data_IF_069355368837
#
_entry.id   IF_069355368837
#
_cell.length_a   1.000
_cell.length_b   1.000
_cell.length_c   1.000
_cell.angle_alpha   90.00
_cell.angle_beta   90.00
_cell.angle_gamma   90.00
#
_symmetry.space_group_name_H-M   'P 1'
#
loop_
_entity.id
_entity.type
_entity.pdbx_description
1 polymer ?
#
# COMPACT_ATOMS: atom_id res chain seq x y z
N UNK A 1 12.95 9.10 -1.16
CA UNK A 1 12.12 8.55 0.12
C UNK A 1 13.23 8.23 1.12
N UNK A 2 12.91 8.50 2.25
CA UNK A 2 13.81 8.83 3.58
C UNK A 2 13.38 7.99 4.35
N UNK A 3 12.47 6.87 4.32
CA UNK A 3 11.95 5.65 5.49
C UNK A 3 11.63 4.65 4.41
N UNK A 4 11.62 3.43 5.18
CA UNK A 4 11.19 2.52 4.82
C UNK A 4 9.74 2.39 4.62
N UNK A 5 8.96 1.68 3.64
CA UNK A 5 6.95 2.02 3.72
C UNK A 5 6.60 1.15 3.00
N UNK A 6 5.90 0.45 3.74
CA UNK A 6 4.23 -0.47 2.68
C UNK A 6 3.43 0.07 2.35
N UNK A 7 3.24 0.25 0.82
CA UNK A 7 2.13 0.65 0.26
C UNK A 7 1.08 -0.06 0.15
N UNK A 8 -0.06 0.15 0.33
CA UNK A 8 -1.46 -0.38 0.34
C UNK A 8 -2.22 0.01 -0.64
N UNK A 9 -2.62 -0.39 -2.08
CA UNK A 9 -2.84 -0.26 -3.61
C UNK A 9 -4.50 -0.21 -3.07
N UNK A 10 -5.46 1.11 -3.60
CA UNK A 10 -6.65 0.56 -3.62
C UNK A 10 -7.36 0.68 -4.74
N UNK A 11 -8.44 0.12 -4.70
CA UNK A 11 -9.14 0.03 -6.06
C UNK A 11 -10.37 1.24 -5.87
N UNK A 12 -11.05 1.42 -6.78
CA UNK A 12 -12.11 2.56 -6.90
C UNK A 12 -12.94 1.83 -6.19
N UNK A 13 -13.51 0.75 -5.73
CA UNK A 13 -14.97 0.15 -4.75
C UNK A 13 -14.08 0.11 -3.61
N UNK A 14 -12.75 1.01 -3.29
CA UNK A 14 -12.27 0.99 -1.86
C UNK A 14 -12.19 0.11 -1.41
N UNK A 15 -11.95 -1.35 -2.24
CA UNK A 15 -10.78 -2.50 -1.65
C UNK A 15 -9.55 -2.08 -1.78
N UNK A 16 -9.03 -2.87 -0.90
CA UNK A 16 -7.26 -3.31 -1.09
C UNK A 16 -7.07 -4.01 -2.34
N UNK A 17 -6.72 -4.23 -3.19
CA UNK A 17 -6.05 -4.93 -4.43
C UNK A 17 -4.86 -5.39 -4.67
N UNK A 18 -3.96 -4.64 -3.71
CA UNK A 18 -2.68 -5.02 -3.61
C UNK A 18 -1.90 -4.10 -2.61
N UNK A 19 -0.65 -4.68 -2.04
CA UNK A 19 0.13 -4.42 -1.22
C UNK A 19 1.57 -4.72 -1.42
N UNK A 20 2.53 -4.00 -1.20
CA UNK A 20 4.11 -3.61 -1.90
C UNK A 20 4.69 -3.34 -0.23
N UNK A 21 5.05 -4.37 0.40
CA UNK A 21 5.60 -4.28 1.76
C UNK A 21 7.57 -4.20 1.90
N UNK A 22 7.87 -3.33 2.63
CA UNK A 22 9.40 -3.10 3.11
C UNK A 22 10.27 -2.29 2.31
N UNK A 23 9.40 -1.48 1.65
CA UNK A 23 10.47 -0.43 0.74
C UNK A 23 11.50 0.00 1.10
N UNK A 24 12.62 0.00 0.50
CA UNK A 24 13.75 0.94 1.62
C UNK A 24 14.31 1.91 0.62
N UNK A 25 14.27 2.85 1.42
CA UNK A 25 14.81 4.04 0.70
C UNK A 25 15.71 3.94 -0.29
N UNK A 26 16.51 3.33 -0.51
CA UNK A 26 17.31 2.66 -1.31
C UNK A 26 17.08 2.14 -2.90
N UNK A 27 15.53 1.75 -2.64
CA UNK A 27 14.73 1.62 -4.11
C UNK A 27 14.54 2.82 -4.72
N UNK A 28 14.47 4.35 -4.17
CA UNK A 28 14.38 5.41 -5.06
C UNK A 28 15.49 5.23 -6.00
N UNK A 29 15.06 5.98 -7.67
CA UNK A 29 13.72 6.17 -7.79
C UNK A 29 12.85 4.96 -8.60
N UNK A 30 12.96 3.93 -8.00
CA UNK A 30 12.47 2.80 -8.79
C UNK A 30 10.98 3.08 -8.74
N UNK A 31 10.16 2.84 -9.84
CA UNK A 31 8.29 2.81 -9.97
C UNK A 31 8.07 1.71 -9.41
N UNK A 32 7.20 1.58 -8.46
CA UNK A 32 6.16 0.87 -8.16
C UNK A 32 4.94 0.77 -8.50
N UNK A 33 4.38 -0.65 -9.01
CA UNK A 33 2.57 -0.41 -9.40
C UNK A 33 1.88 -1.56 -9.05
N UNK A 34 0.63 -1.74 -8.40
CA UNK A 34 0.23 -2.77 -7.89
C UNK A 34 -0.37 -3.67 -9.95
N UNK A 35 -0.81 -4.63 -9.47
CA UNK A 35 -0.92 -5.70 -10.17
C UNK A 35 -2.06 -5.53 -11.42
N UNK A 36 -3.30 -4.86 -10.22
CA UNK A 36 -4.25 -4.52 -11.54
C UNK A 36 -4.24 -3.02 -10.98
N UNK A 37 -5.00 -1.66 -11.62
CA UNK A 37 -5.46 -0.33 -11.64
C UNK A 37 -5.96 -0.22 -10.33
N UNK A 38 -5.13 0.46 -9.74
CA UNK A 38 -4.90 1.07 -8.40
C UNK A 38 -5.95 2.66 -8.71
N UNK A 39 -6.71 2.78 -8.01
CA UNK A 39 -7.41 4.43 -7.80
C UNK A 39 -6.81 5.29 -6.49
N UNK A 40 -6.67 4.12 -5.50
CA UNK A 40 -5.72 5.11 -4.77
C UNK A 40 -4.48 4.34 -3.97
N UNK A 41 -3.50 5.35 -3.29
CA UNK A 41 -2.13 4.82 -2.69
C UNK A 41 -2.27 5.00 -1.02
N UNK A 42 -2.62 4.31 -0.01
CA UNK A 42 -2.11 4.44 1.27
C UNK A 42 -0.54 4.19 1.44
N UNK A 43 0.02 4.81 2.12
CA UNK A 43 1.56 4.63 2.07
C UNK A 43 1.57 5.03 3.81
N UNK A 44 2.12 4.05 4.06
CA UNK A 44 2.14 3.54 6.11
C UNK A 44 3.94 3.57 6.01
N UNK A 45 3.87 3.51 7.24
CA UNK A 45 5.37 2.81 7.71
C UNK A 45 5.65 1.60 7.69
N UNK A 46 7.00 1.23 7.64
CA UNK A 46 6.95 -0.22 7.66
C UNK A 46 6.58 -1.21 8.29
N UNK A 47 6.29 -2.68 7.97
CA UNK A 47 5.72 -3.57 8.35
C UNK A 47 4.07 -3.28 9.14
N UNK A 48 3.69 -2.23 9.08
CA UNK A 48 2.35 -2.03 9.01
C UNK A 48 1.47 -3.16 8.48
N UNK A 49 1.56 -3.53 7.24
CA UNK A 49 0.83 -4.25 6.67
C UNK A 49 0.67 -5.97 7.16
N UNK A 50 1.70 -6.53 7.53
CA UNK A 50 1.99 -7.67 8.58
C UNK A 50 1.22 -7.58 9.59
N UNK A 51 1.68 -6.57 10.25
CA UNK A 51 1.33 -6.30 11.70
C UNK A 51 -0.46 -5.68 12.05
N UNK A 52 -0.98 -4.98 10.94
CA UNK A 52 -2.44 -4.98 11.00
C UNK A 52 -2.93 -6.24 10.10
N UNK A 53 -2.42 -7.01 9.91
CA UNK A 53 -2.56 -8.20 8.80
C UNK A 53 -3.54 -7.70 7.67
N UNK A 54 -3.34 -6.69 7.16
CA UNK A 54 -4.07 -5.96 6.13
C UNK A 54 -3.89 -7.55 4.72
N UNK A 55 -5.23 -7.56 3.73
CA UNK A 55 -5.22 -8.37 2.98
C UNK A 55 -5.80 -7.81 1.71
N UNK A 56 -5.86 -8.56 0.54
CA UNK A 56 -6.02 -8.04 -0.46
C UNK A 56 -8.28 -8.23 -0.37
N UNK A 57 -8.50 -7.60 -0.83
CA UNK A 57 -9.88 -7.71 -0.52
C UNK A 57 -10.76 -6.66 0.78
N UNK A 58 -9.46 -6.52 1.74
CA UNK A 58 -10.45 -5.81 2.95
C UNK A 58 -10.83 -4.88 2.33
N UNK A 59 -11.88 -3.95 2.80
CA UNK A 59 -12.38 -2.92 2.88
C UNK A 59 -11.73 -1.73 3.75
N UNK A 60 -12.11 -0.64 2.83
CA UNK A 60 -10.99 0.83 3.52
C UNK A 60 -12.21 1.58 3.78
N UNK A 61 -12.13 2.36 4.73
CA UNK A 61 -13.04 3.37 5.13
C UNK A 61 -12.22 4.24 5.37
N UNK A 62 -12.70 5.55 4.49
CA UNK A 62 -12.53 6.72 5.13
C UNK A 62 -13.40 7.76 5.96
N UNK A 63 -13.34 7.90 7.50
CA UNK A 63 -14.07 8.67 8.34
C UNK A 63 -13.80 10.44 7.88
N UNK A 64 -15.08 10.55 8.26
CA UNK A 64 -15.18 12.26 8.28
C UNK A 64 -14.41 12.66 9.63
#
# INVERSE_FOLDING_TARGET
>A
MNFSIDIVWIGDNLRVIDVSEHLAPETYPKIFSSRTPARYVLEVGDGVVARAKIKIGDPVVVLR
#
